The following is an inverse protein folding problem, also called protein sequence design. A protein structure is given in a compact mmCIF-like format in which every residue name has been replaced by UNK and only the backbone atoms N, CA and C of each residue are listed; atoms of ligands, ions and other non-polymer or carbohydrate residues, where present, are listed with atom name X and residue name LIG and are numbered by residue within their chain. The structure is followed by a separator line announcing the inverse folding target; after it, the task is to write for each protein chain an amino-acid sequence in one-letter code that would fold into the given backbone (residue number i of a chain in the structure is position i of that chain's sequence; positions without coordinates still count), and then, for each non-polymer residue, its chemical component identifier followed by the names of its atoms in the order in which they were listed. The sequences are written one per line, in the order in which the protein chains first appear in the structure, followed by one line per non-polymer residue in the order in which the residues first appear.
data_IF_146714087327
#
_entry.id   IF_146714087327
#
_cell.length_a   1.000
_cell.length_b   1.000
_cell.length_c   1.000
_cell.angle_alpha   90.00
_cell.angle_beta   90.00
_cell.angle_gamma   90.00
#
_symmetry.space_group_name_H-M   'P 1'
#
loop_
_entity.id
_entity.type
_entity.pdbx_description
1 polymer ?
#
# COMPACT_ATOMS: atom_id res chain seq x y z
N UNK A 1 27.81 -23.53 9.24
CA UNK A 1 27.14 -22.61 8.24
C UNK A 1 26.40 -23.63 7.70
N UNK A 2 25.35 -22.78 7.36
CA UNK A 2 23.77 -22.96 7.65
C UNK A 2 23.87 -23.74 5.89
N UNK A 3 23.00 -25.23 5.50
CA UNK A 3 22.86 -25.30 4.15
C UNK A 3 21.52 -24.75 3.88
N UNK A 4 21.52 -24.42 2.51
CA UNK A 4 19.93 -24.28 2.52
C UNK A 4 18.83 -24.95 2.40
N UNK A 5 18.71 -26.26 2.97
CA UNK A 5 18.22 -27.40 3.37
C UNK A 5 17.75 -27.15 5.02
N UNK A 6 18.94 -26.21 5.58
CA UNK A 6 18.55 -26.39 6.82
C UNK A 6 17.32 -25.19 7.02
N UNK A 7 17.53 -24.43 6.37
CA UNK A 7 16.61 -22.64 5.91
C UNK A 7 14.96 -23.37 6.20
N UNK A 8 14.02 -22.45 6.98
CA UNK A 8 12.85 -22.61 6.75
C UNK A 8 12.39 -20.99 6.35
N UNK A 9 11.08 -20.88 5.37
CA UNK A 9 10.66 -19.46 5.24
C UNK A 9 10.26 -18.89 6.59
N UNK A 10 9.99 -17.98 6.97
CA UNK A 10 9.24 -16.85 7.32
C UNK A 10 7.88 -16.31 7.03
N UNK A 11 7.21 -16.05 8.25
CA UNK A 11 5.86 -15.01 7.76
C UNK A 11 6.16 -13.60 7.46
N UNK A 12 5.79 -13.03 6.13
CA UNK A 12 6.08 -11.88 5.55
C UNK A 12 5.13 -11.31 5.34
N UNK A 13 5.02 -9.68 5.82
CA UNK A 13 3.80 -8.92 5.34
C UNK A 13 3.26 -8.82 4.17
N UNK A 14 2.01 -9.29 3.65
CA UNK A 14 1.86 -9.13 2.07
C UNK A 14 1.18 -7.89 1.29
N UNK A 15 0.59 -6.64 2.17
CA UNK A 15 1.01 -5.42 2.14
C UNK A 15 1.49 -4.60 3.17
N UNK A 16 2.06 -3.60 2.39
CA UNK A 16 3.17 -2.40 2.50
C UNK A 16 2.73 -1.42 2.07
N UNK A 17 3.00 -0.23 2.85
CA UNK A 17 3.48 1.08 1.69
C UNK A 17 4.73 0.91 0.52
N UNK A 18 4.47 1.80 0.06
CA UNK A 18 5.53 2.10 -0.90
C UNK A 18 6.71 2.12 -0.34
N UNK A 19 6.93 3.22 0.86
CA UNK A 19 7.87 3.32 1.03
C UNK A 19 8.85 1.98 2.39
N UNK A 20 7.77 1.15 2.24
CA UNK A 20 8.09 -0.04 2.92
C UNK A 20 8.37 -1.23 2.44
N UNK A 21 8.69 -1.07 1.31
CA UNK A 21 9.00 -2.00 0.50
C UNK A 21 10.22 -2.76 0.59
N UNK A 22 11.17 -2.27 0.94
CA UNK A 22 12.14 -3.10 1.25
C UNK A 22 12.87 -2.75 2.71
N UNK A 23 11.96 -3.09 3.71
CA UNK A 23 11.76 -2.79 5.14
C UNK A 23 11.66 -4.34 5.49
N UNK A 24 12.18 -5.08 6.42
CA UNK A 24 12.14 -6.26 7.02
C UNK A 24 10.98 -6.27 7.42
N UNK A 25 10.46 -7.49 7.58
CA UNK A 25 8.45 -7.34 7.76
C UNK A 25 8.62 -8.88 8.98
N UNK A 26 7.70 -8.04 10.04
CA UNK A 26 7.37 -9.29 10.72
C UNK A 26 5.87 -9.07 10.68
N UNK A 27 4.99 -10.24 11.12
CA UNK A 27 3.20 -9.62 11.44
C UNK A 27 3.08 -10.24 13.11
N UNK A 28 2.85 -9.08 13.73
CA UNK A 28 2.49 -9.41 14.93
C UNK A 28 1.12 -9.28 15.27
N UNK A 29 0.30 -8.61 14.05
CA UNK A 29 -1.34 -9.61 13.83
C UNK A 29 -1.05 -10.17 12.50
N UNK A 30 -2.19 -11.32 12.06
CA UNK A 30 -2.50 -11.67 10.76
C UNK A 30 -4.03 -10.85 10.45
N UNK A 31 -3.67 -10.08 9.01
CA UNK A 31 -4.67 -10.05 8.82
C UNK A 31 -5.43 -8.71 9.30
N UNK A 32 -7.08 -8.47 9.16
CA UNK A 32 -7.59 -7.12 9.36
C UNK A 32 -8.66 -7.74 10.53
N UNK A 33 -8.90 -7.19 11.80
CA UNK A 33 -9.94 -7.34 12.66
C UNK A 33 -10.87 -6.60 11.91
N UNK A 34 -11.41 -5.58 11.50
CA UNK A 34 -12.50 -4.30 11.05
C UNK A 34 -12.92 -5.12 9.73
N UNK A 35 -11.77 -5.69 8.55
CA UNK A 35 -12.61 -6.19 7.62
C UNK A 35 -14.27 -5.77 6.73
N UNK A 36 -14.75 -5.21 7.06
CA UNK A 36 -15.62 -4.26 7.16
C UNK A 36 -16.16 -3.35 5.55
N UNK A 37 -14.49 -2.51 5.25
CA UNK A 37 -14.34 -1.62 4.36
C UNK A 37 -14.96 -2.26 3.07
N UNK A 38 -16.17 -1.62 2.03
CA UNK A 38 -16.47 -1.42 1.08
C UNK A 38 -15.54 -1.56 -0.01
N UNK A 39 -14.65 -0.92 0.15
CA UNK A 39 -13.42 -0.55 -1.15
C UNK A 39 -12.53 -1.50 -1.06
N UNK A 40 -12.41 -2.13 0.23
CA UNK A 40 -10.78 -2.88 0.73
C UNK A 40 -10.93 -4.19 0.33
N UNK A 41 -10.54 -4.94 -1.58
CA UNK A 41 -10.68 -6.37 -1.33
C UNK A 41 -9.43 -7.38 -0.40
N UNK A 42 -8.94 -7.18 -0.12
CA UNK A 42 -7.26 -7.91 0.77
C UNK A 42 -8.10 -9.30 1.13
N UNK A 43 -8.69 -8.72 2.38
CA UNK A 43 -8.77 -9.72 3.30
C UNK A 43 -10.29 -10.32 2.86
N UNK A 44 -10.93 -10.12 2.19
CA UNK A 44 -12.31 -10.32 1.67
C UNK A 44 -13.02 -11.67 1.65
N UNK A 45 -11.59 -12.92 0.96
CA UNK A 45 -11.51 -14.04 0.38
C UNK A 45 -11.09 -15.05 1.59
N UNK A 46 -11.41 -15.21 2.70
CA UNK A 46 -11.55 -16.23 3.75
C UNK A 46 -9.83 -15.91 4.94
N UNK A 47 -9.45 -14.51 4.46
CA UNK A 47 -8.51 -14.48 5.68
C UNK A 47 -8.85 -13.71 6.77
N UNK A 48 -8.34 -14.67 8.04
CA UNK A 48 -8.66 -14.21 8.79
C UNK A 48 -8.27 -13.31 10.14
N UNK A 49 -8.80 -12.78 10.93
CA UNK A 49 -7.76 -11.55 11.67
C UNK A 49 -7.42 -12.98 13.22
N UNK A 50 -5.94 -12.97 13.28
CA UNK A 50 -5.38 -13.43 14.95
C UNK A 50 -4.53 -12.45 15.29
N UNK A 51 -4.07 -12.51 16.40
CA UNK A 51 -2.99 -12.18 17.21
C UNK A 51 -2.10 -13.31 17.21
N UNK A 52 -0.64 -13.22 16.85
CA UNK A 52 0.33 -14.55 17.15
C UNK A 52 1.12 -14.12 18.69
N UNK A 53 1.88 -15.40 18.41
CA UNK A 53 2.56 -15.60 20.21
C UNK A 53 3.48 -15.01 20.34
N UNK A 54 4.19 -15.03 21.31
CA UNK A 54 5.70 -14.59 21.04
C UNK A 54 6.86 -15.46 20.64
N UNK A 55 6.32 -16.62 20.96
CA UNK A 55 7.58 -17.72 20.97
C UNK A 55 6.93 -17.78 18.96
N UNK A 56 5.97 -17.53 18.80
CA UNK A 56 5.31 -17.95 16.71
C UNK A 56 6.85 -16.89 16.25
N UNK A 57 6.30 -15.66 17.16
CA UNK A 57 7.20 -14.71 16.57
C UNK A 57 8.70 -15.04 16.92
N UNK A 58 9.41 -15.21 17.80
CA UNK A 58 10.83 -15.77 18.09
C UNK A 58 11.12 -16.79 16.80
N UNK A 59 10.60 -17.43 15.87
CA UNK A 59 10.77 -18.74 15.78
C UNK A 59 10.74 -17.80 14.18
N UNK A 60 9.87 -16.75 13.70
CA UNK A 60 10.07 -16.26 12.40
C UNK A 60 11.62 -15.62 12.60
N UNK A 61 11.76 -14.57 13.50
CA UNK A 61 12.81 -13.77 13.85
C UNK A 61 14.26 -14.30 13.55
N UNK A 62 14.17 -15.89 14.11
CA UNK A 62 15.17 -16.48 14.23
C UNK A 62 15.39 -17.09 12.40
N UNK A 63 14.22 -17.84 12.33
CA UNK A 63 14.40 -17.70 10.85
C UNK A 63 14.48 -16.84 9.90
N UNK A 64 14.37 -15.77 9.71
CA UNK A 64 14.93 -14.60 9.03
C UNK A 64 16.37 -14.18 9.54
N UNK A 65 17.08 -14.64 10.53
CA UNK A 65 18.32 -14.12 11.22
C UNK A 65 18.77 -15.16 10.57
N UNK A 66 18.83 -16.60 10.03
CA UNK A 66 19.40 -17.71 9.55
C UNK A 66 19.83 -17.89 8.21
N UNK A 67 18.15 -17.10 6.99
CA UNK A 67 18.12 -16.49 6.15
C UNK A 67 19.29 -15.44 5.89
N UNK A 68 19.19 -14.24 6.92
CA UNK A 68 19.98 -12.90 6.80
C UNK A 68 21.91 -13.57 6.28
N UNK A 69 21.97 -14.28 7.67
CA UNK A 69 23.28 -15.08 7.53
C UNK A 69 23.89 -15.50 6.11
N UNK A 70 22.90 -16.41 5.50
CA UNK A 70 22.82 -17.46 4.11
C UNK A 70 23.13 -16.17 3.25
N UNK A 71 22.04 -15.78 3.11
CA UNK A 71 22.51 -14.14 2.36
C UNK A 71 23.64 -13.64 2.23
N UNK A 72 24.06 -12.91 3.32
CA UNK A 72 25.10 -12.46 3.36
C UNK A 72 26.41 -13.21 2.81
N UNK A 73 26.60 -14.17 3.60
CA UNK A 73 27.72 -15.62 3.16
C UNK A 73 27.83 -15.90 1.84
N UNK A 74 26.81 -16.46 1.20
CA UNK A 74 26.43 -17.12 0.19
C UNK A 74 26.20 -16.25 -1.48
N UNK A 75 25.35 -15.21 -1.17
CA UNK A 75 24.92 -14.46 -2.16
C UNK A 75 26.03 -13.44 -2.53
N UNK A 76 25.61 -12.26 -1.24
CA UNK A 76 26.39 -10.66 -1.27
C UNK A 76 27.52 -11.14 -1.09
N UNK A 77 28.24 -11.47 0.05
CA UNK A 77 29.97 -11.49 -0.17
C UNK A 77 30.41 -12.26 -1.36
N UNK A 78 29.70 -13.68 -1.77
CA UNK A 78 30.14 -14.55 -2.85
C UNK A 78 30.19 -13.64 -3.84
N UNK A 79 29.36 -12.43 -4.43
CA UNK A 79 29.29 -11.50 -5.62
C UNK A 79 28.19 -12.93 -6.36
N UNK A 80 26.97 -13.78 -6.23
CA UNK A 80 26.33 -14.65 -6.67
C UNK A 80 25.14 -13.53 -7.19
N UNK A 81 24.35 -13.56 -8.45
CA UNK A 81 23.19 -13.85 -8.43
C UNK A 81 22.29 -14.71 -7.97
N UNK A 82 21.53 -14.19 -7.17
CA UNK A 82 20.46 -14.70 -6.60
C UNK A 82 19.95 -15.27 -7.71
N UNK A 83 19.05 -14.96 -8.78
CA UNK A 83 18.55 -15.94 -10.03
C UNK A 83 19.88 -17.03 -10.36
N UNK A 84 20.79 -16.75 -10.54
CA UNK A 84 21.89 -18.13 -10.67
C UNK A 84 21.95 -18.95 -9.67
N UNK A 85 21.79 -18.78 -8.29
CA UNK A 85 21.51 -19.29 -7.34
C UNK A 85 20.43 -20.46 -7.29
N UNK A 86 19.49 -19.65 -7.79
CA UNK A 86 17.99 -20.69 -7.47
C UNK A 86 18.33 -21.58 -8.53
N UNK A 87 18.19 -20.98 -10.02
CA UNK A 87 18.58 -22.00 -10.81
C UNK A 87 19.34 -23.47 -10.61
N UNK A 88 20.42 -23.56 -9.95
CA UNK A 88 21.10 -24.30 -9.76
C UNK A 88 20.36 -25.39 -8.44
N UNK A 89 19.52 -24.89 -7.44
CA UNK A 89 18.86 -25.47 -6.65
C UNK A 89 17.72 -25.83 -7.02
N UNK A 90 17.04 -25.66 -8.43
CA UNK A 90 15.89 -26.08 -8.94
C UNK A 90 15.76 -27.55 -9.85
N UNK A 91 16.51 -28.11 -9.08
CA UNK A 91 15.97 -29.65 -8.94
C UNK A 91 16.00 -30.67 -8.15
N UNK A 92 15.27 -31.26 -7.40
CA UNK A 92 13.86 -31.14 -7.27
C UNK A 92 13.36 -30.83 -5.86
N UNK A 93 13.31 -29.70 -5.77
CA UNK A 93 12.18 -29.36 -4.37
C UNK A 93 11.10 -29.25 -5.37
N UNK A 94 10.64 -30.41 -5.29
CA UNK A 94 9.16 -30.80 -5.90
C UNK A 94 8.21 -29.85 -5.57
N UNK A 95 7.77 -29.14 -6.53
CA UNK A 95 6.59 -28.62 -5.29
C UNK A 95 5.87 -29.67 -5.65
N UNK A 96 5.42 -29.95 -4.27
CA UNK A 96 4.52 -30.60 -3.54
C UNK A 96 3.28 -29.33 -3.51
N UNK A 97 2.71 -29.43 -4.66
CA UNK A 97 1.50 -29.10 -4.69
C UNK A 97 0.55 -29.69 -3.38
N UNK A 98 0.99 -29.52 -2.24
CA UNK A 98 0.16 -28.90 -1.35
C UNK A 98 -0.70 -27.73 -2.06
N UNK A 99 -1.63 -28.29 -2.56
CA UNK A 99 -3.11 -27.03 -3.30
C UNK A 99 -3.46 -27.33 -1.71
N UNK A 100 -3.52 -26.27 -0.89
CA UNK A 100 -3.85 -25.92 0.17
C UNK A 100 -4.62 -24.52 -0.31
N UNK A 101 -4.93 -24.62 -1.50
CA UNK A 101 -5.54 -23.21 -1.71
C UNK A 101 -5.87 -22.67 -3.57
N UNK A 102 -5.97 -24.11 -4.08
CA UNK A 102 -6.75 -24.08 -5.24
C UNK A 102 -8.64 -24.14 -5.31
N UNK A 103 -8.61 -24.70 -4.10
CA UNK A 103 -10.21 -24.56 -4.30
C UNK A 103 -10.87 -23.17 -3.99
N UNK A 104 -10.02 -22.57 -3.21
CA UNK A 104 -10.40 -20.83 -3.44
C UNK A 104 -10.60 -20.41 -4.33
N UNK A 105 -8.87 -20.39 -5.07
CA UNK A 105 -8.74 -19.82 -6.34
C UNK A 105 -9.28 -20.17 -7.76
N UNK A 106 -10.01 -21.51 -7.71
CA UNK A 106 -10.78 -21.79 -9.54
C UNK A 106 -12.52 -21.36 -8.70
N UNK A 107 -12.88 -21.24 -7.63
CA UNK A 107 -14.14 -20.52 -7.58
C UNK A 107 -14.31 -19.05 -8.09
N UNK A 108 -13.11 -18.28 -7.99
CA UNK A 108 -13.12 -16.78 -8.49
C UNK A 108 -13.47 -16.97 -10.17
N UNK A 109 -14.18 -16.49 -10.66
CA UNK A 109 -14.51 -15.88 -12.75
C UNK A 109 -13.79 -14.77 -12.96
N UNK A 110 -13.38 -14.27 -12.25
CA UNK A 110 -12.84 -12.74 -12.33
C UNK A 110 -11.36 -13.38 -12.60
N UNK A 111 -10.53 -12.65 -13.56
CA UNK A 111 -9.12 -13.16 -13.85
C UNK A 111 -8.02 -11.78 -13.12
N UNK A 112 -8.81 -10.78 -12.89
CA UNK A 112 -7.89 -9.97 -11.99
C UNK A 112 -8.01 -10.11 -10.40
N UNK A 113 -9.69 -10.44 -10.20
CA UNK A 113 -8.93 -11.72 -8.57
C UNK A 113 -8.14 -12.46 -8.32
N UNK A 114 -7.96 -13.60 -9.67
CA UNK A 114 -6.96 -14.28 -9.40
C UNK A 114 -5.89 -13.90 -9.00
N UNK A 115 -5.66 -12.74 -10.22
CA UNK A 115 -3.94 -12.19 -10.05
C UNK A 115 -3.90 -11.52 -8.87
N UNK A 116 -4.54 -10.44 -8.20
CA UNK A 116 -4.83 -9.95 -7.34
C UNK A 116 -4.90 -11.15 -6.01
N UNK A 117 -4.96 -11.97 -5.56
CA UNK A 117 -4.71 -12.91 -4.90
C UNK A 117 -3.64 -13.42 -4.45
N UNK A 118 -3.07 -13.76 -5.96
CA UNK A 118 -1.37 -14.37 -5.96
C UNK A 118 -0.87 -13.36 -4.93
N UNK A 119 -0.46 -12.06 -4.70
CA UNK A 119 0.17 -11.50 -4.04
C UNK A 119 0.02 -11.57 -2.26
N UNK A 120 -1.47 -12.64 -2.10
CA UNK A 120 -1.58 -12.56 -0.54
C UNK A 120 -1.66 -14.16 -0.27
N UNK A 121 0.45 -14.46 -0.05
CA UNK A 121 0.36 -15.89 0.23
C UNK A 121 0.39 -15.67 1.89
N UNK A 122 -0.54 -16.86 2.46
CA UNK A 122 -0.37 -16.76 4.27
C UNK A 122 0.81 -17.67 4.64
N UNK A 123 0.98 -18.55 3.51
CA UNK A 123 2.29 -19.33 3.71
C UNK A 123 3.37 -19.01 2.18
N UNK A 124 4.65 -18.36 2.84
CA UNK A 124 5.57 -17.78 2.12
C UNK A 124 6.75 -18.96 1.57
N UNK A 125 6.87 -19.04 0.49
CA UNK A 125 7.69 -19.95 0.18
C UNK A 125 9.66 -19.61 0.61
N UNK A 126 10.28 -20.47 0.79
CA UNK A 126 11.72 -20.11 1.33
C UNK A 126 12.01 -19.03 -0.20
N UNK A 127 11.72 -19.18 -1.18
CA UNK A 127 11.95 -18.58 -2.17
C UNK A 127 11.76 -16.96 -1.55
N UNK A 128 10.04 -16.93 -1.51
CA UNK A 128 9.59 -15.61 -0.82
C UNK A 128 10.43 -14.60 0.21
N UNK A 129 10.93 -15.70 1.22
CA UNK A 129 12.00 -15.35 2.29
C UNK A 129 13.46 -14.86 2.16
N UNK A 130 14.27 -16.11 1.00
CA UNK A 130 15.48 -15.24 0.82
C UNK A 130 15.33 -13.75 -0.35
N UNK A 131 14.63 -13.26 -1.14
CA UNK A 131 14.39 -12.48 -2.08
C UNK A 131 13.98 -11.32 -1.05
N UNK A 132 12.83 -11.34 -0.10
CA UNK A 132 12.46 -10.19 0.58
C UNK A 132 13.74 -10.11 1.83
N UNK A 133 14.68 -10.66 2.38
CA UNK A 133 15.59 -10.48 2.78
C UNK A 133 17.09 -9.75 2.00
N UNK A 134 16.89 -10.98 0.80
CA UNK A 134 18.51 -10.01 0.00
C UNK A 134 17.97 -8.47 -0.26
N UNK A 135 16.53 -8.13 -0.77
CA UNK A 135 16.20 -7.00 -1.31
C UNK A 135 15.94 -6.21 -0.28
N UNK A 136 15.67 -6.67 1.07
CA UNK A 136 15.86 -5.43 2.98
C UNK A 136 18.02 -5.17 2.44
N UNK A 137 18.69 -5.89 2.82
CA UNK A 137 19.79 -6.19 1.99
C UNK A 137 20.55 -4.77 1.21
N UNK A 138 19.73 -5.72 0.52
CA UNK A 138 20.34 -4.33 -1.21
C UNK A 138 19.83 -2.62 -0.67
N UNK A 139 18.36 -2.66 -0.10
CA UNK A 139 18.18 -1.78 0.14
C UNK A 139 18.75 -0.61 1.24
N UNK A 140 19.85 -1.23 2.64
CA UNK A 140 20.79 -0.80 3.40
C UNK A 140 20.36 -1.41 4.23
N UNK A 141 19.31 -2.37 4.48
CA UNK A 141 19.20 -3.46 5.76
C UNK A 141 18.83 -2.09 7.38
N UNK A 142 18.31 -0.78 7.25
CA UNK A 142 18.05 -0.24 8.73
C UNK A 142 16.63 0.05 8.97
N UNK A 143 15.61 -0.50 8.48
CA UNK A 143 14.31 -0.44 8.37
C UNK A 143 13.62 -1.74 8.51
N UNK A 144 12.77 -1.71 9.59
CA UNK A 144 11.50 -3.09 9.78
C UNK A 144 10.24 -2.30 9.67
N UNK A 145 9.51 -3.47 8.93
CA UNK A 145 7.77 -3.07 9.40
C UNK A 145 7.02 -3.97 9.73
N UNK A 146 6.20 -3.76 10.82
CA UNK A 146 5.66 -5.03 11.65
C UNK A 146 3.99 -4.25 11.10
N UNK A 147 3.80 -4.94 9.82
CA UNK A 147 2.79 -5.05 8.86
C UNK A 147 1.29 -5.84 9.17
N UNK A 148 0.34 -5.90 8.56
CA UNK A 148 -0.60 -6.03 8.28
C UNK A 148 -1.70 -4.88 9.21
N UNK A 149 -2.99 -5.08 9.15
CA UNK A 149 -3.88 -4.09 9.16
C UNK A 149 -3.07 -2.64 10.53
N UNK A 150 -3.66 -3.94 11.78
CA UNK A 150 -3.77 -2.56 12.62
C UNK A 150 -3.37 -3.45 14.23
N UNK A 151 -1.78 -2.39 14.56
CA UNK A 151 -0.81 -3.40 15.14
C UNK A 151 -1.03 -3.05 16.76
N UNK A 152 -1.82 -1.80 16.19
CA UNK A 152 -2.32 -1.18 17.79
C UNK A 152 -3.26 -1.92 19.12
N UNK A 153 -3.64 -3.14 18.35
CA UNK A 153 -4.23 -4.14 19.29
C UNK A 153 -3.26 -5.01 20.14
N UNK A 154 -2.19 -5.19 20.06
CA UNK A 154 -1.54 -5.50 20.61
C UNK A 154 -0.83 -4.71 22.11
N UNK A 155 -0.59 -5.34 22.95
CA UNK A 155 -0.29 -4.54 24.27
C UNK A 155 1.42 -3.70 23.90
N UNK A 156 1.82 -2.82 24.86
CA UNK A 156 3.42 -2.11 24.80
C UNK A 156 4.52 -2.90 25.28
N UNK A 157 4.00 -3.90 26.50
CA UNK A 157 4.84 -4.92 26.77
C UNK A 157 5.51 -5.88 25.24
N UNK A 158 4.12 -6.26 25.14
CA UNK A 158 4.40 -7.68 24.15
C UNK A 158 4.79 -6.69 22.79
N UNK A 159 4.62 -5.73 22.47
CA UNK A 159 5.78 -4.97 21.51
C UNK A 159 7.09 -4.53 21.52
N UNK A 160 7.31 -4.24 22.65
CA UNK A 160 8.64 -3.81 23.46
C UNK A 160 9.44 -4.95 23.49
N UNK A 161 8.86 -6.76 23.96
CA UNK A 161 9.06 -7.43 23.71
C UNK A 161 10.04 -8.00 22.47
N UNK A 162 9.53 -8.20 21.64
CA UNK A 162 9.28 -8.59 20.37
C UNK A 162 10.22 -7.44 19.49
N UNK A 163 10.19 -6.10 19.74
CA UNK A 163 11.19 -5.10 19.16
C UNK A 163 12.64 -5.31 19.42
N UNK A 164 12.81 -5.74 20.95
CA UNK A 164 14.48 -5.87 21.46
C UNK A 164 14.07 -7.12 21.35
N UNK A 165 13.87 -8.30 21.28
CA UNK A 165 14.18 -9.33 20.17
C UNK A 165 14.75 -9.08 18.94
N UNK A 166 13.49 -8.44 18.00
CA UNK A 166 14.41 -8.00 16.95
C UNK A 166 15.35 -7.43 16.83
N UNK A 167 16.03 -6.01 17.34
CA UNK A 167 16.98 -5.55 17.52
C UNK A 167 18.59 -6.66 18.02
N UNK A 168 18.05 -7.55 18.86
CA UNK A 168 18.81 -8.44 19.22
C UNK A 168 19.81 -9.04 18.10
N UNK A 169 18.96 -9.29 16.91
CA UNK A 169 19.04 -10.26 16.20
C UNK A 169 19.63 -9.39 14.67
N UNK A 170 18.93 -7.93 14.39
CA UNK A 170 19.49 -7.08 13.66
C UNK A 170 19.70 -5.68 14.13
N UNK A 171 21.00 -5.58 14.89
CA UNK A 171 21.39 -4.56 15.24
C UNK A 171 21.59 -3.44 14.32
N UNK A 172 21.31 -3.73 13.21
CA UNK A 172 21.50 -2.56 12.19
C UNK A 172 20.35 -1.83 12.03
N UNK A 173 19.17 -2.31 12.11
CA UNK A 173 17.49 -1.50 11.99
C UNK A 173 17.65 -0.71 13.33
N UNK A 174 17.55 0.57 12.57
CA UNK A 174 17.25 1.93 13.11
C UNK A 174 15.67 2.45 13.45
N UNK A 175 14.68 1.44 12.45
CA UNK A 175 13.73 2.44 12.05
C UNK A 175 12.38 1.01 12.43
N UNK A 176 11.30 1.29 13.26
CA UNK A 176 10.26 0.65 13.23
C UNK A 176 8.87 1.32 12.89
N UNK A 177 7.87 0.54 12.10
CA UNK A 177 6.80 1.53 11.72
C UNK A 177 5.58 0.40 11.22
N UNK A 178 4.05 1.01 11.46
CA UNK A 178 3.06 -0.37 11.62
C UNK A 178 2.41 0.39 10.69
N UNK A 179 1.40 -0.36 10.40
CA UNK A 179 -0.11 0.04 9.99
C UNK A 179 -0.74 0.12 11.50
N UNK A 180 -1.57 1.13 11.33
CA UNK A 180 -2.35 1.02 12.62
C UNK A 180 -3.64 1.85 12.52
N UNK A 181 -4.98 1.72 13.14
CA UNK A 181 -6.58 2.56 12.78
C UNK A 181 -6.39 3.77 14.08
N UNK A 182 -6.72 4.50 13.19
CA UNK A 182 -6.89 5.94 14.10
C UNK A 182 -7.66 5.80 15.12
N UNK A 183 -8.43 4.85 14.86
CA UNK A 183 -9.81 5.09 16.29
C UNK A 183 -9.03 3.63 17.56
N UNK A 184 -7.92 3.16 17.41
CA UNK A 184 -7.09 2.27 18.05
C UNK A 184 -6.34 4.10 18.79
N UNK A 185 -5.94 4.16 18.30
CA UNK A 185 -4.81 5.19 18.78
C UNK A 185 -5.48 6.33 19.45
N UNK A 186 -6.45 6.81 18.98
CA UNK A 186 -7.84 7.40 19.81
C UNK A 186 -7.98 6.95 21.43
N UNK A 187 -8.33 5.57 20.98
CA UNK A 187 -9.02 5.24 22.76
C UNK A 187 -7.29 4.63 23.20
N UNK A 188 -6.71 4.47 22.97
CA UNK A 188 -5.63 3.99 23.52
C UNK A 188 -4.94 5.17 24.75
N UNK A 189 -5.04 4.85 25.93
CA UNK A 189 -3.93 5.67 26.45
C UNK A 189 -2.55 6.33 26.41
N UNK A 190 -2.41 8.04 26.37
CA UNK A 190 -1.04 8.15 25.97
C UNK A 190 -0.04 7.94 26.13
N UNK A 191 -0.39 7.15 27.82
CA UNK A 191 1.06 6.76 28.42
C UNK A 191 1.54 4.91 27.64
N UNK A 192 0.39 4.60 26.80
CA UNK A 192 0.70 2.96 26.01
C UNK A 192 1.04 3.55 24.89
N UNK A 193 1.25 4.95 24.15
CA UNK A 193 1.64 5.35 22.94
C UNK A 193 2.96 5.74 23.26
N UNK A 194 3.00 6.21 24.78
CA UNK A 194 4.52 6.91 24.63
C UNK A 194 5.60 5.55 25.05
N UNK A 195 5.08 4.23 25.52
CA UNK A 195 5.48 2.71 25.61
C UNK A 195 5.58 2.73 24.28
N UNK A 196 4.86 2.49 23.40
CA UNK A 196 5.27 2.12 22.03
C UNK A 196 6.56 3.20 21.27
N UNK A 197 6.47 4.41 21.80
CA UNK A 197 7.66 5.14 21.13
C UNK A 197 8.86 4.36 21.62
N UNK A 198 9.11 4.39 22.85
CA UNK A 198 10.20 4.11 24.21
C UNK A 198 11.19 2.81 23.67
N UNK A 199 9.88 1.83 23.29
CA UNK A 199 10.02 0.36 22.49
C UNK A 199 11.11 0.73 21.72
N UNK A 200 10.67 1.72 20.55
CA UNK A 200 11.00 1.75 19.28
C UNK A 200 10.13 2.17 18.19
N UNK A 201 8.83 2.29 18.36
CA UNK A 201 8.32 2.68 17.43
C UNK A 201 8.38 4.29 16.60
N UNK A 202 8.82 4.32 15.49
CA UNK A 202 9.25 5.65 14.66
C UNK A 202 7.72 6.35 14.23
N UNK A 203 7.14 5.61 13.54
CA UNK A 203 5.79 5.60 12.38
C UNK A 203 4.59 4.99 12.58
N UNK A 204 3.15 5.61 12.82
CA UNK A 204 2.10 4.60 11.86
C UNK A 204 1.91 5.39 10.89
N UNK A 205 1.35 4.32 10.14
CA UNK A 205 0.88 4.61 8.95
C UNK A 205 -1.17 4.39 8.73
N UNK A 206 -1.69 5.45 8.95
CA UNK A 206 -3.07 5.52 9.51
C UNK A 206 -4.00 5.39 7.84
N UNK A 207 -5.06 4.44 7.69
CA UNK A 207 -5.74 4.59 6.99
C UNK A 207 -6.87 5.48 7.03
N UNK A 208 -6.93 6.84 7.03
CA UNK A 208 -8.02 7.64 7.01
C UNK A 208 -9.29 7.59 5.73
N UNK A 209 -8.70 7.95 4.62
CA UNK A 209 -9.19 7.63 3.84
C UNK A 209 -10.50 8.65 3.25
N UNK A 210 -10.93 9.39 4.15
CA UNK A 210 -11.78 10.53 3.75
C UNK A 210 -11.56 11.31 4.94
N UNK A 211 -11.86 12.46 4.98
CA UNK A 211 -12.41 13.43 6.20
C UNK A 211 -14.27 13.54 6.52
N UNK A 212 -15.04 12.98 5.72
CA UNK A 212 -16.27 13.23 5.16
C UNK A 212 -17.00 11.90 6.04
N UNK A 213 -17.65 12.00 7.43
CA UNK A 213 -18.35 11.45 8.34
C UNK A 213 -19.56 10.10 7.65
N UNK A 214 -19.68 11.28 6.34
CA UNK A 214 -21.15 10.46 5.14
C UNK A 214 -19.96 9.71 4.98
N UNK A 215 -19.11 9.63 3.58
CA UNK A 215 -18.29 8.58 3.23
C UNK A 215 -17.49 7.75 4.03
N UNK A 216 -17.32 8.14 5.05
CA UNK A 216 -16.40 6.71 6.14
C UNK A 216 -17.69 5.73 6.33
N UNK A 217 -19.58 6.40 6.40
CA UNK A 217 -19.80 5.49 6.79
C UNK A 217 -20.31 4.68 5.97
N UNK A 218 -20.55 5.23 4.61
CA UNK A 218 -20.87 4.64 3.55
C UNK A 218 -19.74 3.46 3.35
N UNK A 219 -18.89 3.67 3.08
CA UNK A 219 -17.87 2.60 2.98
C UNK A 219 -17.48 1.66 4.20
N UNK A 220 -18.67 1.81 5.48
CA UNK A 220 -17.96 0.96 6.62
C UNK A 220 -16.68 1.34 6.91
N UNK A 221 -16.30 2.36 7.09
CA UNK A 221 -14.90 2.52 7.24
C UNK A 221 -14.46 1.77 8.80
N UNK A 222 -15.72 2.56 10.12
CA UNK A 222 -15.77 1.96 10.80
C UNK A 222 -15.09 3.34 12.12
N UNK A 223 -15.16 3.61 11.44
CA UNK A 223 -14.09 5.33 12.04
C UNK A 223 -14.62 6.58 11.86
N UNK A 224 -14.77 7.42 12.74
CA UNK A 224 -15.19 9.04 12.23
C UNK A 224 -13.96 10.23 11.85
N UNK A 225 -14.21 11.48 11.54
CA UNK A 225 -13.45 12.31 11.13
C UNK A 225 -12.74 12.91 12.66
N UNK A 226 -13.54 12.64 13.95
CA UNK A 226 -13.13 12.61 15.49
C UNK A 226 -12.06 11.51 15.57
N UNK A 227 -12.23 10.14 15.32
CA UNK A 227 -11.63 9.46 15.44
C UNK A 227 -9.82 9.49 14.84
N UNK A 228 -10.22 9.93 13.63
CA UNK A 228 -8.89 10.57 12.68
C UNK A 228 -7.99 11.75 13.57
N UNK A 229 -8.57 12.18 13.93
CA UNK A 229 -8.04 13.68 14.12
C UNK A 229 -7.31 13.54 15.95
N UNK A 230 -8.36 12.40 16.59
CA UNK A 230 -7.55 12.71 17.84
C UNK A 230 -6.47 11.58 17.98
N UNK A 231 -6.79 10.28 17.14
CA UNK A 231 -5.63 9.45 16.54
C UNK A 231 -4.66 9.98 16.10
N UNK A 232 -4.49 10.99 15.68
CA UNK A 232 -3.13 11.72 15.01
C UNK A 232 -2.89 12.57 15.76
N UNK A 233 -3.71 13.50 16.72
CA UNK A 233 -2.88 14.10 17.83
C UNK A 233 -2.24 13.21 18.91
N UNK A 234 -3.04 12.38 19.06
CA UNK A 234 -2.22 11.64 20.39
C UNK A 234 -0.83 10.48 20.07
N UNK A 235 -1.09 10.03 19.06
CA UNK A 235 0.19 9.69 18.25
C UNK A 235 1.46 10.67 18.19
N UNK A 236 1.20 11.72 17.60
CA UNK A 236 2.09 12.59 17.63
C UNK A 236 2.61 13.35 19.01
N UNK A 237 2.03 13.22 20.01
CA UNK A 237 1.93 13.74 21.04
C UNK A 237 2.91 12.65 22.03
N UNK A 238 2.59 11.30 21.75
CA UNK A 238 3.54 10.19 22.11
C UNK A 238 5.08 10.31 21.38
N UNK A 239 4.92 11.83 20.41
CA UNK A 239 6.55 11.54 19.55
C UNK A 239 6.78 10.54 18.46
N UNK A 240 5.50 9.95 18.14
CA UNK A 240 5.62 9.03 16.62
C UNK A 240 4.94 9.77 15.53
N UNK A 241 5.14 9.66 14.44
CA UNK A 241 5.02 10.37 13.56
C UNK A 241 3.48 9.68 13.07
N UNK A 242 2.69 10.28 12.83
CA UNK A 242 1.45 10.05 12.12
C UNK A 242 1.85 10.07 10.76
N UNK A 243 1.84 9.04 9.56
CA UNK A 243 1.50 8.98 8.16
C UNK A 243 -0.07 8.59 8.23
N UNK A 244 -0.62 9.92 7.23
CA UNK A 244 -2.26 8.84 7.15
C UNK A 244 -2.38 9.22 5.49
N UNK A 245 -2.89 7.70 5.22
CA UNK A 245 -3.42 8.07 3.65
C UNK A 245 -4.92 8.45 3.29
N UNK A 246 -5.13 9.11 1.99
CA UNK A 246 -5.99 9.92 1.62
C UNK A 246 -7.04 9.10 0.45
N UNK A 247 -7.93 8.92 -0.30
CA UNK A 247 -8.28 8.51 -1.07
C UNK A 247 -9.16 8.91 -2.09
N UNK A 248 -8.67 9.95 -2.93
CA UNK A 248 -9.24 10.68 -3.48
C UNK A 248 -10.53 9.89 -4.46
N UNK A 249 -11.52 10.51 -4.83
CA UNK A 249 -12.71 9.53 -5.73
C UNK A 249 -13.67 8.74 -4.50
N UNK A 250 -13.09 8.53 -3.15
CA UNK A 250 -14.37 7.70 -2.50
C UNK A 250 -15.58 8.02 -2.14
N UNK A 251 -15.71 9.15 -1.78
CA UNK A 251 -16.81 9.85 -2.22
C UNK A 251 -17.80 10.06 -3.52
N UNK A 252 -17.55 9.02 -4.31
CA UNK A 252 -17.98 9.07 -5.87
C UNK A 252 -18.25 10.54 -6.33
N UNK A 253 -18.76 10.31 -7.41
CA UNK A 253 -19.43 11.63 -8.14
C UNK A 253 -20.12 12.30 -7.76
N UNK A 254 -20.82 11.67 -5.93
CA UNK A 254 -22.42 12.96 -5.85
C UNK A 254 -21.62 13.51 -4.53
N UNK A 255 -20.58 12.89 -3.81
CA UNK A 255 -19.50 13.44 -2.60
C UNK A 255 -18.71 13.95 -3.08
N UNK A 256 -18.40 14.44 -3.95
CA UNK A 256 -16.70 14.79 -4.23
C UNK A 256 -16.32 15.64 -3.45
N UNK A 257 -17.11 16.77 -3.44
CA UNK A 257 -16.72 17.99 -2.66
C UNK A 257 -16.89 18.04 -1.48
N UNK A 258 -17.78 17.34 -0.79
CA UNK A 258 -17.83 17.14 0.74
C UNK A 258 -16.28 16.40 1.19
N UNK A 259 -16.45 14.88 -0.05
CA UNK A 259 -15.25 14.20 0.74
C UNK A 259 -14.01 15.40 0.64
N UNK A 260 -13.98 16.26 -0.58
CA UNK A 260 -12.39 16.90 -0.57
C UNK A 260 -12.24 17.99 0.77
N UNK A 261 -13.45 18.85 1.01
CA UNK A 261 -13.95 19.43 1.76
C UNK A 261 -13.23 18.90 3.41
N UNK A 262 -14.06 17.92 3.62
CA UNK A 262 -14.16 17.54 5.00
C UNK A 262 -12.62 17.04 5.47
N UNK A 263 -11.98 16.09 4.12
CA UNK A 263 -10.64 15.65 4.37
C UNK A 263 -9.81 16.55 4.57
N UNK A 264 -10.20 18.32 3.44
CA UNK A 264 -8.92 18.80 3.83
C UNK A 264 -8.86 19.43 5.39
N UNK A 265 -10.35 19.53 6.35
CA UNK A 265 -10.67 20.22 7.67
C UNK A 265 -9.69 19.08 8.38
N UNK A 266 -9.64 18.13 8.70
CA UNK A 266 -9.08 16.69 8.81
C UNK A 266 -7.88 16.42 8.86
N UNK A 267 -7.34 16.62 8.11
CA UNK A 267 -5.90 17.04 7.82
C UNK A 267 -5.11 18.07 8.33
N UNK A 268 -5.97 19.23 8.62
CA UNK A 268 -5.80 20.44 9.15
C UNK A 268 -5.74 20.49 10.57
N UNK A 269 -6.95 19.76 10.79
CA UNK A 269 -7.14 19.42 12.73
C UNK A 269 -6.22 18.39 13.15
N UNK A 270 -5.78 17.48 12.74
CA UNK A 270 -5.46 15.64 13.05
C UNK A 270 -3.83 16.11 12.58
N UNK A 271 -3.06 16.94 11.54
CA UNK A 271 -1.67 17.55 11.41
C UNK A 271 -0.52 16.65 11.26
N UNK A 272 -1.04 15.29 10.51
CA UNK A 272 -0.10 14.46 10.34
C UNK A 272 0.95 14.89 9.81
N UNK A 273 2.24 14.18 9.70
CA UNK A 273 3.47 14.81 9.26
C UNK A 273 3.42 14.29 7.88
N UNK A 274 3.17 13.34 7.38
CA UNK A 274 2.93 12.45 6.10
C UNK A 274 1.37 12.50 5.37
N UNK A 275 0.67 12.96 4.12
CA UNK A 275 -0.35 12.73 3.52
C UNK A 275 0.14 11.90 2.36
N UNK A 276 -0.41 10.35 2.32
CA UNK A 276 -0.43 9.91 1.41
C UNK A 276 -1.83 9.80 0.32
N UNK A 277 -1.39 10.40 -1.10
CA UNK A 277 -2.58 10.47 -1.98
C UNK A 277 -2.98 8.51 -2.57
N UNK A 278 -4.27 8.34 -2.13
CA UNK A 278 -3.83 6.83 -3.03
C UNK A 278 -5.52 6.54 -3.80
N UNK A 279 -5.59 7.53 -5.01
CA UNK A 279 -6.50 7.41 -5.54
C UNK A 279 -7.87 5.93 -5.44
N UNK A 280 -8.97 6.18 -5.13
CA UNK A 280 -9.45 4.98 -5.67
C UNK A 280 -9.44 4.03 -6.77
N UNK A 281 -9.56 2.56 -6.31
CA UNK A 281 -9.29 1.80 -7.49
C UNK A 281 -10.94 0.52 -7.21
N UNK A 282 -11.92 0.77 -8.20
CA UNK A 282 -12.85 0.01 -7.67
C UNK A 282 -12.55 -1.46 -7.88
N UNK A 283 -12.31 -2.35 -6.88
CA UNK A 283 -11.75 -4.15 -7.72
C UNK A 283 -13.00 -4.80 -7.18
N UNK A 284 -12.60 -5.78 -8.72
CA UNK A 284 -14.19 -6.67 -8.86
C UNK A 284 -14.04 -8.21 -7.68
N UNK A 285 -15.25 -8.45 -7.21
CA UNK A 285 -15.87 -8.91 -6.00
C UNK A 285 -16.02 -8.30 -4.84
N UNK A 286 -15.57 -7.00 -4.66
CA UNK A 286 -15.41 -6.20 -3.55
C UNK A 286 -17.40 -5.77 -3.34
N UNK A 287 -17.58 -5.07 -1.80
CA UNK A 287 -18.98 -4.69 -1.94
C UNK A 287 -19.20 -3.15 -2.65
N UNK A 288 -17.84 -2.48 -2.59
CA UNK A 288 -17.76 -1.30 -3.36
C UNK A 288 -17.98 -1.59 -5.13
N UNK A 289 -18.01 -2.72 -6.01
CA UNK A 289 -18.37 -2.99 -7.03
C UNK A 289 -20.20 -3.31 -6.85
N UNK A 290 -20.28 -3.97 -6.20
CA UNK A 290 -21.57 -4.38 -6.19
C UNK A 290 -22.31 -2.92 -5.81
N UNK A 291 -22.13 -1.95 -5.39
CA UNK A 291 -22.63 -0.71 -5.00
C UNK A 291 -22.81 0.28 -6.14
N UNK A 292 -21.52 -0.08 -6.81
CA UNK A 292 -21.45 0.73 -8.20
C UNK A 292 -22.33 0.63 -9.64
N UNK A 293 -22.64 -1.13 -9.57
CA UNK A 293 -23.45 -2.32 -10.43
C UNK A 293 -25.03 -1.86 -9.94
N UNK A 294 -25.20 -1.29 -9.18
CA UNK A 294 -26.57 -1.27 -8.46
C UNK A 294 -27.12 0.37 -8.73
N UNK A 295 -26.48 1.45 -9.07
CA UNK A 295 -26.13 2.70 -8.90
C UNK A 295 -26.56 3.00 -7.79
N UNK A 296 -26.16 2.63 -6.31
CA UNK A 296 -25.71 3.36 -5.43
C UNK A 296 -24.71 4.02 -5.23
N UNK A 297 -23.85 3.49 -6.30
CA UNK A 297 -22.43 4.67 -6.07
C UNK A 297 -21.66 4.82 -7.51
N UNK A 298 -21.84 6.21 -7.79
CA UNK A 298 -21.52 6.81 -9.32
C UNK A 298 -20.01 7.14 -8.67
N UNK A 299 -19.51 6.50 -9.70
CA UNK A 299 -17.91 6.44 -9.66
C UNK A 299 -17.28 8.16 -9.81
N UNK A 300 -16.27 8.90 -9.28
CA UNK A 300 -15.90 9.68 -10.01
C UNK A 300 -15.11 10.10 -10.95
N UNK A 301 -15.13 10.99 -11.96
CA UNK A 301 -14.63 11.04 -13.29
C UNK A 301 -13.36 11.32 -13.11
N UNK A 302 -12.18 11.30 -13.63
CA UNK A 302 -10.89 11.33 -13.41
C UNK A 302 -10.78 13.19 -13.02
N UNK A 303 -11.16 13.86 -13.97
CA UNK A 303 -11.09 15.44 -13.82
C UNK A 303 -11.78 16.03 -12.40
N UNK A 304 -12.86 15.12 -12.10
CA UNK A 304 -13.58 15.36 -10.63
C UNK A 304 -12.26 15.09 -9.36
N UNK A 305 -11.70 13.87 -9.65
CA UNK A 305 -10.49 13.40 -8.70
C UNK A 305 -9.80 14.64 -8.20
N UNK A 306 -9.13 14.76 -9.72
CA UNK A 306 -8.15 15.83 -9.51
C UNK A 306 -8.48 17.33 -8.88
N UNK A 307 -9.57 17.69 -9.12
CA UNK A 307 -10.31 18.80 -8.57
C UNK A 307 -10.58 18.45 -7.07
N UNK A 308 -10.58 17.47 -6.21
CA UNK A 308 -10.86 16.80 -5.30
C UNK A 308 -9.54 17.48 -4.16
N UNK A 309 -8.38 16.73 -5.38
CA UNK A 309 -6.78 16.96 -4.68
C UNK A 309 -6.35 18.44 -4.67
N UNK A 310 -7.12 19.38 -5.89
CA UNK A 310 -7.16 20.35 -5.66
C UNK A 310 -7.21 21.21 -3.92
N UNK A 311 -8.59 21.06 -4.33
CA UNK A 311 -8.71 21.57 -2.54
C UNK A 311 -8.27 21.33 -1.48
N UNK A 312 -8.08 19.80 -1.09
CA UNK A 312 -7.13 19.16 -0.54
C UNK A 312 -6.08 20.15 -0.28
N UNK A 313 -5.01 20.26 -1.46
CA UNK A 313 -4.16 21.06 -1.32
C UNK A 313 -4.37 22.42 -1.08
N UNK A 314 -5.27 23.04 -1.76
CA UNK A 314 -5.42 24.32 -1.20
C UNK A 314 -6.07 24.88 0.39
N UNK A 315 -6.70 23.70 0.57
CA UNK A 315 -7.67 24.10 2.31
C UNK A 315 -6.97 23.48 2.91
N UNK A 316 -5.94 22.71 2.85
CA UNK A 316 -5.11 21.99 4.24
C UNK A 316 -4.34 22.81 4.53
N UNK A 317 -4.39 23.25 6.28
CA UNK A 317 -3.63 24.37 6.46
C UNK A 317 -2.41 23.96 7.82
N UNK A 318 -2.47 22.59 8.20
CA UNK A 318 -0.94 21.87 8.63
C UNK A 318 -0.08 21.86 7.63
N UNK A 319 1.03 22.06 8.64
CA UNK A 319 2.63 21.58 8.18
C UNK A 319 2.74 20.29 8.07
N UNK A 320 2.90 19.60 6.77
CA UNK A 320 2.74 18.64 6.52
C UNK A 320 3.11 18.21 5.11
N UNK A 321 3.72 16.89 4.62
CA UNK A 321 4.35 16.73 3.22
C UNK A 321 3.27 15.68 3.28
N UNK A 322 3.03 16.54 1.81
CA UNK A 322 1.89 15.51 0.27
C UNK A 322 2.76 14.76 -0.19
N UNK A 323 2.63 13.42 -0.55
CA UNK A 323 3.32 12.18 -1.45
C UNK A 323 2.53 11.84 -2.09
N UNK A 324 2.56 11.56 -3.56
CA UNK A 324 1.37 10.89 -4.40
C UNK A 324 2.76 9.68 -4.95
N UNK A 325 2.71 8.78 -4.04
CA UNK A 325 3.17 7.77 -4.21
C UNK A 325 2.63 6.35 -4.52
N UNK A 326 1.55 5.89 -5.03
CA UNK A 326 0.68 4.97 -5.81
C UNK A 326 0.29 4.65 -7.16
N UNK A 327 0.65 3.89 -7.64
CA UNK A 327 0.07 3.62 -9.13
C UNK A 327 -1.01 3.78 -10.00
N UNK A 328 -1.85 4.45 -8.90
CA UNK A 328 -3.52 4.67 -9.42
C UNK A 328 -3.51 6.14 -9.31
N UNK A 329 -2.86 6.52 -8.90
CA UNK A 329 -2.98 8.01 -8.77
C UNK A 329 -2.28 8.93 -10.54
N UNK A 330 -3.44 10.00 -10.94
CA UNK A 330 -3.06 10.47 -12.37
C UNK A 330 -2.43 11.17 -12.37
N UNK A 331 -1.89 12.12 -11.40
CA UNK A 331 -1.18 13.28 -11.25
C UNK A 331 -0.42 13.32 -9.83
N UNK A 332 0.97 13.70 -10.61
CA UNK A 332 2.31 13.56 -9.46
C UNK A 332 2.37 14.65 -8.82
N UNK A 333 1.39 14.67 -7.69
CA UNK A 333 1.62 15.90 -7.33
C UNK A 333 2.42 15.55 -5.20
N UNK A 334 3.69 16.17 -5.25
CA UNK A 334 4.50 16.27 -4.17
C UNK A 334 4.78 17.58 -3.58
N UNK A 335 5.03 17.20 -2.06
CA UNK A 335 5.42 19.30 -1.81
C UNK A 335 5.07 19.33 -0.39
N UNK A 336 5.75 19.56 0.28
CA UNK A 336 5.36 20.11 1.81
C UNK A 336 4.40 21.82 1.95
N UNK A 337 3.49 21.33 2.60
CA UNK A 337 2.39 22.71 2.98
C UNK A 337 3.07 23.26 4.24
N UNK A 338 2.76 24.72 4.00
CA UNK A 338 2.34 25.53 3.44
C UNK A 338 3.35 25.64 1.94
N UNK A 339 4.90 26.01 2.32
CA UNK A 339 6.28 26.01 1.38
C UNK A 339 5.87 25.60 -0.08
N UNK A 340 5.34 24.09 -0.46
CA UNK A 340 4.97 23.97 -1.64
C UNK A 340 3.78 24.80 -2.55
N UNK A 341 2.64 25.11 -1.91
CA UNK A 341 1.46 24.89 -1.99
C UNK A 341 1.34 25.89 -3.51
N UNK A 342 1.35 26.67 -3.89
CA UNK A 342 2.00 27.30 -4.87
C UNK A 342 1.83 26.38 -6.09
N UNK A 343 3.26 25.65 -6.06
CA UNK A 343 4.29 24.59 -7.03
C UNK A 343 2.78 23.47 -7.30
N UNK A 344 2.50 23.27 -6.28
CA UNK A 344 1.12 21.70 -6.26
C UNK A 344 0.25 22.41 -6.98
N UNK A 345 -0.41 23.39 -6.56
CA UNK A 345 -1.24 24.28 -6.84
C UNK A 345 -1.50 24.48 -8.59
N UNK A 346 -0.13 25.12 -8.53
CA UNK A 346 0.41 25.03 -10.58
C UNK A 346 -0.04 23.98 -11.27
N UNK A 347 0.94 22.44 -10.96
CA UNK A 347 0.98 21.14 -11.79
C UNK A 347 -0.33 21.25 -11.41
N UNK A 348 -1.52 21.03 -10.67
CA UNK A 348 -3.03 20.64 -10.64
C UNK A 348 -3.53 21.17 -11.80
N UNK A 349 -3.72 23.09 -11.72
CA UNK A 349 -4.52 23.92 -12.62
C UNK A 349 -3.85 23.47 -14.13
N UNK A 350 -2.59 23.34 -14.20
CA UNK A 350 -1.96 22.87 -15.60
C UNK A 350 -2.42 21.75 -15.99
N UNK A 351 -3.04 20.86 -15.19
CA UNK A 351 -4.03 19.90 -15.80
C UNK A 351 -5.07 20.10 -16.01
N UNK A 352 -6.04 20.70 -15.37
CA UNK A 352 -6.91 21.22 -15.26
C UNK A 352 -7.80 22.09 -16.39
N UNK A 353 -6.67 23.15 -16.94
CA UNK A 353 -6.98 23.43 -18.08
C UNK A 353 -6.84 22.70 -19.38
N UNK A 354 -5.91 21.79 -19.25
CA UNK A 354 -6.29 20.65 -20.47
C UNK A 354 -7.61 20.89 -21.31
N UNK A 355 -7.25 20.86 -23.03
CA UNK A 355 -8.76 20.50 -23.26
C UNK A 355 -8.90 18.89 -22.91
N UNK A 356 -10.11 18.49 -23.41
CA UNK A 356 -10.63 17.00 -23.12
C UNK A 356 -9.47 16.16 -24.01
N UNK A 357 -9.08 16.59 -25.15
CA UNK A 357 -8.58 15.50 -25.63
C UNK A 357 -7.43 15.42 -25.21
N UNK A 358 -6.59 16.31 -24.34
CA UNK A 358 -5.18 16.26 -24.12
C UNK A 358 -5.26 15.67 -22.84
N UNK A 359 -6.51 15.91 -22.08
CA UNK A 359 -6.67 15.11 -20.59
C UNK A 359 -6.68 13.68 -20.72
N UNK A 360 -7.60 12.83 -22.15
CA UNK A 360 -7.34 11.93 -22.29
C UNK A 360 -6.20 10.98 -22.78
N UNK A 361 -5.31 11.65 -23.59
CA UNK A 361 -3.90 11.60 -23.91
C UNK A 361 -2.80 11.62 -22.83
N UNK A 362 -3.12 12.80 -21.92
CA UNK A 362 -2.09 12.39 -20.76
C UNK A 362 -2.79 11.21 -19.82
N UNK A 363 -3.84 11.01 -19.38
CA UNK A 363 -4.18 9.85 -18.99
C UNK A 363 -3.69 8.39 -19.59
N UNK A 364 -4.04 8.43 -20.68
CA UNK A 364 -2.95 7.38 -21.48
C UNK A 364 -1.86 6.96 -20.94
N UNK A 365 -0.78 8.32 -21.03
CA UNK A 365 0.68 8.16 -20.57
C UNK A 365 1.07 8.18 -18.86
N UNK A 366 -0.12 8.30 -18.15
CA UNK A 366 0.28 8.14 -16.74
C UNK A 366 0.06 6.61 -16.48
N UNK A 367 -1.05 6.23 -17.36
CA UNK A 367 -1.53 4.31 -17.09
C UNK A 367 -0.15 3.96 -17.25
N UNK A 368 0.47 4.43 -18.19
CA UNK A 368 1.72 3.58 -19.10
C UNK A 368 2.91 3.89 -17.82
N UNK A 369 2.84 4.69 -17.67
CA UNK A 369 4.20 5.26 -17.14
C UNK A 369 3.99 4.60 -15.60
N UNK A 370 2.78 4.62 -15.02
CA UNK A 370 2.44 3.80 -13.69
C UNK A 370 2.75 2.20 -13.93
N UNK A 371 1.85 1.96 -14.97
CA UNK A 371 2.24 0.23 -15.13
C UNK A 371 3.82 -0.21 -15.41
N UNK A 372 4.22 0.67 -16.45
CA UNK A 372 5.78 0.19 -16.23
C UNK A 372 6.91 0.36 -15.07
N UNK A 373 6.28 1.42 -14.52
CA UNK A 373 6.77 1.64 -12.97
C UNK A 373 6.79 0.71 -11.53
N UNK A 374 5.81 0.49 -12.15
CA UNK A 374 5.25 -1.25 -11.03
C UNK A 374 5.58 -2.06 -11.50
N UNK A 375 5.42 -2.35 -12.71
CA UNK A 375 6.07 -3.70 -12.76
C UNK A 375 7.22 -4.32 -13.78
N UNK A 376 7.78 -3.07 -14.44
CA UNK A 376 8.83 -3.09 -15.10
C UNK A 376 8.88 -3.40 -16.29
N UNK A 377 7.92 -3.15 -16.99
CA UNK A 377 7.78 -3.57 -18.45
C UNK A 377 5.96 -3.15 -18.60
N UNK A 378 5.69 -3.53 -20.09
CA UNK A 378 3.90 -3.43 -20.63
C UNK A 378 4.31 -5.12 -20.59
N UNK A 379 3.14 -5.69 -20.24
CA UNK A 379 2.90 -7.28 -20.86
C UNK A 379 2.62 -7.24 -22.47
N UNK A 380 2.37 -8.18 -22.70
CA UNK A 380 2.05 -8.63 -24.30
C UNK A 380 0.61 -8.05 -24.87
N UNK A 381 -0.34 -8.45 -23.93
CA UNK A 381 -1.75 -7.97 -23.83
C UNK A 381 -1.74 -6.54 -24.21
N UNK A 382 -1.19 -5.62 -23.37
CA UNK A 382 -1.07 -4.18 -23.73
C UNK A 382 -0.43 -3.75 -24.98
N UNK A 383 0.81 -4.53 -25.03
CA UNK A 383 1.84 -4.32 -26.25
C UNK A 383 0.83 -4.17 -27.16
N UNK A 384 0.05 -5.46 -27.50
CA UNK A 384 -0.91 -5.50 -28.71
C UNK A 384 -1.82 -4.62 -29.46
N UNK A 385 -2.26 -4.01 -28.01
CA UNK A 385 -3.01 -2.98 -28.20
C UNK A 385 -2.62 -1.67 -28.72
N UNK A 386 -1.39 -1.20 -28.20
CA UNK A 386 -0.45 0.12 -28.53
C UNK A 386 0.18 -0.12 -29.95
N UNK A 387 0.61 -1.35 -30.30
CA UNK A 387 1.24 -1.38 -31.79
C UNK A 387 0.82 -0.69 -33.04
N UNK A 388 -0.41 -0.94 -33.16
CA UNK A 388 -0.98 0.23 -34.41
C UNK A 388 -0.87 1.24 -34.53
N UNK A 389 -0.39 1.69 -33.29
CA UNK A 389 -0.82 3.54 -33.13
C UNK A 389 1.14 3.60 -32.76
N UNK A 390 2.02 2.64 -32.83
CA UNK A 390 3.54 3.41 -32.78
C UNK A 390 3.76 3.46 -33.75
N UNK A 391 4.97 4.38 -33.85
CA UNK A 391 5.53 5.16 -34.87
C UNK A 391 7.02 5.51 -34.36
N UNK A 392 8.30 6.32 -35.55
CA UNK A 392 9.04 6.25 -35.02
C UNK A 392 9.53 7.27 -34.14
N UNK A 393 8.77 7.86 -33.72
CA UNK A 393 8.57 8.96 -32.69
C UNK A 393 8.05 8.77 -31.23
N UNK A 394 7.23 7.24 -31.43
CA UNK A 394 6.58 6.74 -30.31
C UNK A 394 5.16 6.61 -29.87
N UNK A 395 4.16 6.63 -29.69
CA UNK A 395 3.20 6.45 -29.47
C UNK A 395 2.04 7.14 -29.91
N UNK A 396 1.76 7.50 -31.42
CA UNK A 396 0.99 8.43 -31.96
C UNK A 396 -0.50 8.58 -31.78
N UNK A 397 -0.91 9.13 -30.35
CA UNK A 397 -1.94 9.57 -29.88
C UNK A 397 -2.72 9.89 -30.83
N UNK A 398 -2.82 10.92 -31.82
CA UNK A 398 -3.68 11.34 -33.01
C UNK A 398 -4.31 10.09 -33.76
N UNK A 399 -3.76 9.10 -34.29
CA UNK A 399 -4.17 8.42 -34.80
C UNK A 399 -5.43 8.03 -33.86
N UNK A 400 -5.23 7.84 -32.65
CA UNK A 400 -6.29 7.09 -31.74
C UNK A 400 -7.23 7.73 -31.55
N UNK A 401 -9.13 7.53 -31.96
CA UNK A 401 -9.85 8.25 -31.29
C UNK A 401 -9.85 8.65 -29.70
N UNK A 402 -11.05 8.94 -29.55
CA UNK A 402 -11.22 9.40 -27.82
C UNK A 402 -11.97 8.44 -27.17
N UNK A 403 -12.69 7.71 -28.13
CA UNK A 403 -13.17 6.49 -27.01
C UNK A 403 -12.19 5.17 -26.93
N UNK A 404 -11.17 4.81 -28.40
CA UNK A 404 -10.12 4.67 -27.85
C UNK A 404 -9.51 4.89 -26.83
N UNK A 405 -8.91 6.02 -27.09
CA UNK A 405 -8.44 6.76 -25.84
C UNK A 405 -8.87 5.94 -24.19
N UNK A 406 -10.29 6.29 -24.08
CA UNK A 406 -10.87 5.95 -22.73
C UNK A 406 -10.91 4.35 -22.75
N UNK A 407 -10.86 3.82 -23.61
CA UNK A 407 -11.37 1.85 -23.72
C UNK A 407 -9.55 1.19 -23.25
N UNK A 408 -8.57 2.03 -23.97
CA UNK A 408 -7.23 1.41 -23.51
C UNK A 408 -6.93 2.08 -22.18
N UNK A 409 -7.08 3.16 -22.05
CA UNK A 409 -6.83 3.55 -20.66
C UNK A 409 -7.36 3.09 -19.21
N UNK A 410 -8.90 2.63 -19.33
CA UNK A 410 -9.43 1.89 -18.43
C UNK A 410 -9.12 0.34 -18.23
N UNK A 411 -8.66 -0.19 -19.74
CA UNK A 411 -7.53 -1.72 -19.55
C UNK A 411 -6.78 -1.34 -18.94
N UNK A 412 -5.62 -0.51 -19.21
CA UNK A 412 -4.57 -0.65 -18.57
C UNK A 412 -4.98 -0.55 -16.81
N UNK A 413 -5.81 0.24 -16.80
CA UNK A 413 -6.48 0.83 -15.24
C UNK A 413 -6.30 -0.50 -14.23
N UNK A 414 -7.23 -0.91 -15.20
CA UNK A 414 -7.76 -2.47 -14.40
C UNK A 414 -7.13 -3.05 -14.29
N UNK A 415 -5.34 -3.20 -14.63
CA UNK A 415 -4.32 -4.05 -14.43
C UNK A 415 -3.71 -3.42 -13.45
N UNK A 416 -3.54 -2.25 -12.75
CA UNK A 416 -2.51 -1.96 -11.85
C UNK A 416 -2.94 -2.30 -10.79
N UNK A 417 -1.70 -2.40 -9.47
CA UNK A 417 -2.32 -2.74 -8.51
C UNK A 417 -2.29 -1.86 -7.82
N UNK A 418 -3.63 -1.31 -7.08
CA UNK A 418 -4.48 -0.56 -6.06
C UNK A 418 -3.76 -0.16 -5.25
#
# INVERSE_FOLDING_TARGET
MSTLSDLKPFEICSIRPPTENYSLTFRLTRNCAWNRCLFCPVYKFGARFSKRTIEELRIDIERARQIDNFVMENIIYANISIDDYYRDIETPIEEKKESLETDLLDNYKDERIRWFSQWFKEKPTLKDSLLHVYSWRMAGGNTCFLGDANNLLVKPDFFAEIVDDIKKHFPTLKRFTIYGRTKSAARMDIDDLKAFKTAGLNRIHFGIESGSNKVLAFMKKGETAEDHIEGCLKTKEAGISPSVYIMPGLGGANLSFEHAYETSRVLSMSKPDYVRIRTLEIFPGTPLMKAKESGEFIEAEEEQIVKEIRIIVENTEAETIIVSDSATNLIDVNGKLPDDRKRMLFQIDAYLDLPLRSKLEFSLSSRINSFVGQYGGITEDIYRLLIPYLNKDGLNYSAMSDEYLIHITKYIRSRLMP
#
